data_IF_802617811617
#
_entry.id   IF_802617811617
#
_cell.length_a   1.000
_cell.length_b   1.000
_cell.length_c   1.000
_cell.angle_alpha   90.00
_cell.angle_beta   90.00
_cell.angle_gamma   90.00
#
_symmetry.space_group_name_H-M   'P 1'
#
loop_
_entity.id
_entity.type
_entity.pdbx_description
1 polymer ?
#
# COMPACT_ATOMS: atom_id res chain seq x y z
N UNK A 6 15.94 -4.56 9.17
CA UNK A 6 15.84 -3.25 8.52
C UNK A 6 14.53 -3.10 7.81
N UNK A 7 14.26 -4.09 6.96
CA UNK A 7 13.02 -4.14 6.26
C UNK A 7 11.93 -4.23 7.31
N UNK A 8 12.21 -5.07 8.29
CA UNK A 8 11.34 -5.26 9.42
C UNK A 8 10.88 -3.92 9.95
N UNK A 9 11.86 -3.06 10.17
CA UNK A 9 11.54 -1.75 10.66
C UNK A 9 10.61 -1.02 9.74
N UNK A 10 11.09 -0.84 8.52
CA UNK A 10 10.32 -0.16 7.50
C UNK A 10 8.88 -0.63 7.48
N UNK A 11 8.75 -1.94 7.43
CA UNK A 11 7.47 -2.57 7.39
C UNK A 11 6.63 -2.32 8.63
N UNK A 12 7.30 -2.12 9.75
CA UNK A 12 6.61 -1.88 10.99
C UNK A 12 6.04 -0.47 11.02
N UNK A 13 6.82 0.42 10.44
CA UNK A 13 6.45 1.79 10.35
C UNK A 13 5.30 1.98 9.35
N UNK A 14 5.30 1.14 8.34
CA UNK A 14 4.27 1.15 7.33
C UNK A 14 2.91 0.81 7.94
N UNK A 15 2.94 -0.24 8.74
CA UNK A 15 1.78 -0.76 9.42
C UNK A 15 1.11 0.28 10.29
N UNK A 16 1.92 0.92 11.09
CA UNK A 16 1.33 1.92 11.94
C UNK A 16 0.65 2.96 11.09
N UNK A 17 1.39 3.40 10.10
CA UNK A 17 0.87 4.39 9.19
C UNK A 17 -0.48 3.93 8.68
N UNK A 18 -0.47 2.81 7.99
CA UNK A 18 -1.70 2.27 7.43
C UNK A 18 -2.85 2.18 8.43
N UNK A 19 -2.57 1.63 9.61
CA UNK A 19 -3.62 1.46 10.59
C UNK A 19 -4.40 2.75 10.87
N UNK A 20 -3.65 3.81 11.12
CA UNK A 20 -4.17 5.13 11.40
C UNK A 20 -5.00 5.69 10.24
N UNK A 21 -4.37 5.73 9.05
CA UNK A 21 -4.97 6.14 7.79
C UNK A 21 -6.34 5.52 7.66
N UNK A 22 -6.42 4.22 7.89
CA UNK A 22 -7.70 3.54 7.83
C UNK A 22 -8.71 4.03 8.87
N UNK A 23 -8.25 4.33 10.09
CA UNK A 23 -9.14 4.84 11.13
C UNK A 23 -9.89 6.06 10.62
N UNK A 24 -9.11 6.97 10.02
CA UNK A 24 -9.56 8.24 9.45
C UNK A 24 -10.53 8.17 8.31
N UNK A 25 -10.44 7.07 7.57
CA UNK A 25 -11.31 6.86 6.46
C UNK A 25 -12.76 7.09 6.88
N UNK A 26 -13.09 6.62 8.10
CA UNK A 26 -14.42 6.72 8.74
C UNK A 26 -14.88 8.15 9.01
N UNK A 27 -13.95 9.08 9.00
CA UNK A 27 -14.35 10.42 9.27
C UNK A 27 -14.73 11.14 8.01
N UNK A 28 -14.70 10.40 6.90
CA UNK A 28 -15.06 10.99 5.63
C UNK A 28 -16.57 11.15 5.62
N UNK A 29 -17.21 10.41 6.51
CA UNK A 29 -18.66 10.40 6.66
C UNK A 29 -19.24 11.65 7.30
N UNK A 30 -18.36 12.44 7.90
CA UNK A 30 -18.74 13.67 8.58
C UNK A 30 -18.70 14.89 7.67
N UNK A 31 -18.38 14.64 6.41
CA UNK A 31 -18.31 15.68 5.41
C UNK A 31 -19.68 16.20 5.08
N UNK A 32 -19.72 17.44 4.58
CA UNK A 32 -20.95 18.10 4.21
C UNK A 32 -21.92 17.21 3.43
N UNK A 33 -21.50 16.76 2.25
CA UNK A 33 -22.36 15.90 1.45
C UNK A 33 -21.82 14.50 1.35
N UNK A 34 -22.72 13.55 1.05
CA UNK A 34 -22.36 12.16 0.88
C UNK A 34 -21.73 12.02 -0.51
N UNK A 35 -21.73 13.14 -1.25
CA UNK A 35 -21.14 13.27 -2.59
C UNK A 35 -19.69 13.78 -2.51
N UNK A 36 -19.53 14.85 -1.76
CA UNK A 36 -18.24 15.46 -1.56
C UNK A 36 -17.23 14.42 -1.15
N UNK A 37 -17.62 13.68 -0.14
CA UNK A 37 -16.78 12.65 0.41
C UNK A 37 -16.45 11.59 -0.61
N UNK A 38 -17.48 11.16 -1.33
CA UNK A 38 -17.30 10.13 -2.33
C UNK A 38 -16.25 10.48 -3.35
N UNK A 39 -16.24 11.76 -3.72
CA UNK A 39 -15.33 12.27 -4.71
C UNK A 39 -13.93 12.37 -4.13
N UNK A 40 -13.92 12.78 -2.86
CA UNK A 40 -12.68 12.88 -2.13
C UNK A 40 -11.99 11.50 -2.10
N UNK A 41 -12.71 10.54 -1.56
CA UNK A 41 -12.26 9.19 -1.46
C UNK A 41 -11.77 8.61 -2.80
N UNK A 42 -12.62 8.72 -3.80
CA UNK A 42 -12.27 8.14 -5.07
C UNK A 42 -10.95 8.64 -5.54
N UNK A 43 -10.78 9.92 -5.30
CA UNK A 43 -9.56 10.59 -5.67
C UNK A 43 -8.38 10.02 -4.94
N UNK A 44 -8.49 10.03 -3.64
CA UNK A 44 -7.44 9.51 -2.81
C UNK A 44 -7.09 8.07 -3.16
N UNK A 45 -8.13 7.28 -3.31
CA UNK A 45 -7.90 5.91 -3.67
C UNK A 45 -7.10 5.83 -4.96
N UNK A 46 -7.41 6.72 -5.87
CA UNK A 46 -6.71 6.69 -7.11
C UNK A 46 -5.28 7.11 -6.99
N UNK A 47 -5.04 8.07 -6.10
CA UNK A 47 -3.69 8.54 -5.90
C UNK A 47 -2.80 7.43 -5.34
N UNK A 48 -3.36 6.68 -4.40
CA UNK A 48 -2.69 5.59 -3.76
C UNK A 48 -2.38 4.51 -4.73
N UNK A 49 -3.47 4.08 -5.36
CA UNK A 49 -3.38 3.02 -6.33
C UNK A 49 -2.22 3.31 -7.26
N UNK A 50 -2.15 4.57 -7.65
CA UNK A 50 -1.14 5.04 -8.60
C UNK A 50 0.26 4.80 -8.13
N UNK A 51 0.47 5.14 -6.87
CA UNK A 51 1.74 5.00 -6.24
C UNK A 51 2.13 3.52 -6.05
N UNK A 52 1.22 2.70 -5.50
CA UNK A 52 1.45 1.27 -5.29
C UNK A 52 1.79 0.54 -6.58
N UNK A 53 1.16 0.97 -7.63
CA UNK A 53 1.45 0.37 -8.89
C UNK A 53 2.87 0.76 -9.37
N UNK A 54 3.34 1.92 -8.92
CA UNK A 54 4.66 2.38 -9.29
C UNK A 54 5.71 1.45 -8.76
N UNK A 55 5.55 1.11 -7.48
CA UNK A 55 6.39 0.23 -6.71
C UNK A 55 6.42 -1.12 -7.38
N UNK A 56 5.23 -1.66 -7.58
CA UNK A 56 5.08 -2.93 -8.24
C UNK A 56 5.93 -3.03 -9.50
N UNK A 57 5.92 -1.96 -10.29
CA UNK A 57 6.68 -1.89 -11.52
C UNK A 57 8.17 -1.81 -11.30
N UNK A 58 8.55 -1.09 -10.29
CA UNK A 58 9.97 -1.01 -10.09
C UNK A 58 10.56 -2.27 -9.48
N UNK A 59 9.75 -3.01 -8.75
CA UNK A 59 10.20 -4.25 -8.14
C UNK A 59 10.20 -5.35 -9.18
N UNK A 60 9.28 -5.26 -10.12
CA UNK A 60 9.25 -6.26 -11.16
C UNK A 60 10.60 -6.20 -11.91
N UNK A 61 11.06 -4.96 -12.08
CA UNK A 61 12.30 -4.65 -12.79
C UNK A 61 13.52 -5.19 -12.10
N UNK A 62 13.46 -5.07 -10.81
CA UNK A 62 14.53 -5.55 -10.00
C UNK A 62 14.65 -7.06 -10.14
N UNK A 63 13.50 -7.72 -10.05
CA UNK A 63 13.45 -9.16 -10.12
C UNK A 63 14.16 -9.66 -11.36
N UNK A 64 14.08 -8.87 -12.40
CA UNK A 64 14.66 -9.21 -13.66
C UNK A 64 16.15 -9.33 -13.57
N UNK A 65 16.72 -8.73 -12.54
CA UNK A 65 18.17 -8.75 -12.41
C UNK A 65 18.74 -9.88 -11.58
N UNK A 66 17.88 -10.56 -10.84
CA UNK A 66 18.35 -11.63 -10.00
C UNK A 66 17.97 -13.00 -10.52
N UNK A 67 18.54 -14.04 -9.92
CA UNK A 67 18.29 -15.39 -10.34
C UNK A 67 17.68 -16.18 -9.23
N UNK A 68 17.15 -17.33 -9.59
CA UNK A 68 16.61 -18.17 -8.53
C UNK A 68 15.18 -17.87 -8.18
N UNK A 69 14.81 -18.27 -6.96
CA UNK A 69 13.46 -18.14 -6.44
C UNK A 69 13.15 -16.79 -5.81
N UNK A 70 14.20 -16.02 -5.53
CA UNK A 70 14.05 -14.69 -4.96
C UNK A 70 13.37 -13.84 -6.01
N UNK A 71 13.90 -13.94 -7.23
CA UNK A 71 13.41 -13.24 -8.40
C UNK A 71 11.98 -13.64 -8.69
N UNK A 72 11.74 -14.93 -8.57
CA UNK A 72 10.41 -15.44 -8.77
C UNK A 72 9.47 -14.81 -7.76
N UNK A 73 9.82 -15.02 -6.51
CA UNK A 73 9.06 -14.54 -5.40
C UNK A 73 8.93 -13.04 -5.34
N UNK A 74 9.94 -12.33 -5.85
CA UNK A 74 9.94 -10.88 -5.86
C UNK A 74 8.89 -10.37 -6.84
N UNK A 75 8.94 -10.96 -8.03
CA UNK A 75 8.02 -10.67 -9.10
C UNK A 75 6.60 -10.98 -8.62
N UNK A 76 6.46 -12.10 -7.94
CA UNK A 76 5.18 -12.50 -7.39
C UNK A 76 4.61 -11.44 -6.48
N UNK A 77 5.40 -11.04 -5.49
CA UNK A 77 4.98 -10.05 -4.54
C UNK A 77 4.44 -8.83 -5.22
N UNK A 78 5.21 -8.35 -6.17
CA UNK A 78 4.77 -7.20 -6.88
C UNK A 78 3.40 -7.43 -7.50
N UNK A 79 3.25 -8.52 -8.26
CA UNK A 79 2.00 -8.83 -8.93
C UNK A 79 0.85 -8.77 -7.95
N UNK A 80 1.06 -9.38 -6.81
CA UNK A 80 0.07 -9.41 -5.76
C UNK A 80 -0.30 -8.04 -5.23
N UNK A 81 0.72 -7.20 -4.95
CA UNK A 81 0.46 -5.87 -4.46
C UNK A 81 -0.50 -5.20 -5.41
N UNK A 82 -0.23 -5.40 -6.70
CA UNK A 82 -1.05 -4.84 -7.75
C UNK A 82 -2.48 -5.36 -7.74
N UNK A 83 -2.64 -6.61 -7.37
CA UNK A 83 -3.96 -7.18 -7.35
C UNK A 83 -4.83 -6.69 -6.21
N UNK A 84 -4.20 -6.32 -5.12
CA UNK A 84 -5.01 -5.86 -4.04
C UNK A 84 -5.45 -4.42 -4.17
N UNK A 85 -4.95 -3.71 -5.19
CA UNK A 85 -5.35 -2.31 -5.38
C UNK A 85 -6.18 -1.97 -6.63
N UNK A 86 -5.88 -2.64 -7.75
CA UNK A 86 -6.54 -2.41 -9.03
C UNK A 86 -7.97 -1.92 -8.95
N UNK A 87 -8.77 -2.67 -8.22
CA UNK A 87 -10.16 -2.36 -8.07
C UNK A 87 -10.48 -1.78 -6.73
N UNK A 88 -10.10 -0.54 -6.52
CA UNK A 88 -10.36 0.05 -5.24
C UNK A 88 -11.12 1.36 -5.31
N UNK A 89 -11.22 1.94 -6.49
CA UNK A 89 -11.94 3.18 -6.62
C UNK A 89 -13.07 2.99 -7.59
N UNK A 90 -13.56 1.76 -7.62
CA UNK A 90 -14.63 1.36 -8.51
C UNK A 90 -16.05 1.54 -7.97
N UNK A 91 -16.28 1.15 -6.73
CA UNK A 91 -17.62 1.26 -6.18
C UNK A 91 -18.33 2.54 -6.55
N UNK A 92 -19.63 2.45 -6.77
CA UNK A 92 -20.48 3.57 -7.19
C UNK A 92 -21.10 4.33 -6.04
N UNK A 93 -20.85 3.90 -4.81
CA UNK A 93 -21.39 4.58 -3.66
C UNK A 93 -20.38 4.70 -2.53
N UNK A 94 -20.56 5.73 -1.73
CA UNK A 94 -19.71 5.96 -0.60
C UNK A 94 -19.41 4.69 0.20
N UNK A 95 -20.45 3.98 0.58
CA UNK A 95 -20.28 2.78 1.38
C UNK A 95 -19.26 1.80 0.86
N UNK A 96 -19.50 1.30 -0.36
CA UNK A 96 -18.65 0.33 -0.97
C UNK A 96 -17.26 0.86 -1.18
N UNK A 97 -17.21 2.15 -1.50
CA UNK A 97 -15.98 2.87 -1.72
C UNK A 97 -15.09 2.84 -0.51
N UNK A 98 -15.74 3.02 0.62
CA UNK A 98 -15.08 3.05 1.88
C UNK A 98 -14.57 1.69 2.25
N UNK A 99 -15.43 0.69 2.04
CA UNK A 99 -15.08 -0.67 2.35
C UNK A 99 -13.91 -1.11 1.51
N UNK A 100 -14.02 -0.82 0.22
CA UNK A 100 -13.00 -1.12 -0.77
C UNK A 100 -11.61 -0.57 -0.43
N UNK A 101 -11.59 0.71 -0.09
CA UNK A 101 -10.33 1.32 0.27
C UNK A 101 -9.74 0.67 1.49
N UNK A 102 -10.55 0.61 2.54
CA UNK A 102 -10.15 0.03 3.82
C UNK A 102 -9.55 -1.35 3.73
N UNK A 103 -10.04 -2.09 2.76
CA UNK A 103 -9.56 -3.43 2.56
C UNK A 103 -8.26 -3.36 1.80
N UNK A 104 -8.30 -2.60 0.71
CA UNK A 104 -7.12 -2.44 -0.09
C UNK A 104 -5.95 -2.07 0.80
N UNK A 105 -6.15 -1.11 1.70
CA UNK A 105 -5.12 -0.68 2.60
C UNK A 105 -4.62 -1.81 3.47
N UNK A 106 -5.57 -2.51 3.98
CA UNK A 106 -5.27 -3.61 4.84
C UNK A 106 -4.50 -4.71 4.12
N UNK A 107 -4.86 -5.01 2.88
CA UNK A 107 -4.14 -6.03 2.14
C UNK A 107 -2.69 -5.64 1.80
N UNK A 108 -2.44 -4.35 1.56
CA UNK A 108 -1.09 -3.90 1.22
C UNK A 108 -0.16 -4.08 2.40
N UNK A 109 -0.71 -3.84 3.59
CA UNK A 109 0.05 -4.00 4.81
C UNK A 109 0.42 -5.45 5.10
N UNK A 110 -0.56 -6.34 4.89
CA UNK A 110 -0.37 -7.76 5.15
C UNK A 110 0.65 -8.38 4.23
N UNK A 111 0.59 -7.97 2.97
CA UNK A 111 1.50 -8.42 1.96
C UNK A 111 2.94 -7.95 2.23
N UNK A 112 3.06 -6.78 2.86
CA UNK A 112 4.33 -6.24 3.23
C UNK A 112 4.90 -7.02 4.39
N UNK A 113 4.04 -7.38 5.33
CA UNK A 113 4.48 -8.16 6.46
C UNK A 113 4.99 -9.52 5.99
N UNK A 114 4.21 -10.19 5.13
CA UNK A 114 4.57 -11.49 4.56
C UNK A 114 5.99 -11.49 4.00
N UNK A 115 6.22 -10.65 2.99
CA UNK A 115 7.53 -10.54 2.39
C UNK A 115 8.63 -10.18 3.38
N UNK A 116 8.32 -9.38 4.40
CA UNK A 116 9.33 -8.99 5.38
C UNK A 116 9.82 -10.19 6.16
N UNK A 117 8.85 -10.95 6.66
CA UNK A 117 9.05 -12.17 7.39
C UNK A 117 9.84 -13.18 6.55
N UNK A 118 9.50 -13.30 5.28
CA UNK A 118 10.22 -14.20 4.42
C UNK A 118 11.72 -13.93 4.42
N UNK A 119 12.04 -12.69 4.11
CA UNK A 119 13.42 -12.24 4.04
C UNK A 119 14.13 -12.54 5.34
N UNK A 120 13.40 -12.45 6.43
CA UNK A 120 13.96 -12.63 7.76
C UNK A 120 14.27 -14.08 8.06
N UNK A 121 13.42 -14.95 7.56
CA UNK A 121 13.54 -16.38 7.73
C UNK A 121 14.59 -17.05 6.87
N UNK A 122 15.17 -16.30 5.93
CA UNK A 122 16.21 -16.80 5.03
C UNK A 122 17.59 -16.68 5.69
N UNK A 123 18.07 -17.78 6.29
CA UNK A 123 19.34 -17.84 7.01
C UNK A 123 20.57 -17.74 6.11
N UNK A 124 20.34 -18.13 4.86
CA UNK A 124 21.31 -18.12 3.80
C UNK A 124 21.44 -16.69 3.28
N UNK A 125 20.59 -15.80 3.84
CA UNK A 125 20.51 -14.37 3.50
C UNK A 125 20.21 -14.12 2.02
N UNK A 126 19.36 -15.01 1.51
CA UNK A 126 18.99 -15.00 0.12
C UNK A 126 18.40 -13.71 -0.42
N UNK A 127 17.73 -12.99 0.45
CA UNK A 127 17.07 -11.77 0.05
C UNK A 127 17.96 -10.56 0.09
N UNK A 128 19.12 -10.73 0.67
CA UNK A 128 20.05 -9.63 0.79
C UNK A 128 20.24 -8.82 -0.48
N UNK A 129 20.34 -9.52 -1.56
CA UNK A 129 20.64 -8.86 -2.80
C UNK A 129 19.61 -7.86 -3.32
N UNK A 130 18.39 -7.91 -2.80
CA UNK A 130 17.35 -7.02 -3.28
C UNK A 130 16.79 -6.15 -2.19
N UNK A 131 17.49 -6.16 -1.06
CA UNK A 131 17.16 -5.42 0.15
C UNK A 131 16.95 -3.91 -0.08
N UNK A 132 17.87 -3.26 -0.79
CA UNK A 132 17.70 -1.84 -1.05
C UNK A 132 16.34 -1.53 -1.71
N UNK A 133 16.06 -2.25 -2.79
CA UNK A 133 14.84 -2.13 -3.54
C UNK A 133 13.61 -2.33 -2.68
N UNK A 134 13.60 -3.42 -1.92
CA UNK A 134 12.47 -3.68 -1.05
C UNK A 134 12.29 -2.50 -0.11
N UNK A 135 13.39 -2.01 0.45
CA UNK A 135 13.35 -0.91 1.40
C UNK A 135 12.80 0.36 0.79
N UNK A 136 13.30 0.71 -0.37
CA UNK A 136 12.81 1.90 -0.96
C UNK A 136 11.31 1.79 -1.22
N UNK A 137 10.93 0.65 -1.75
CA UNK A 137 9.53 0.40 -2.03
C UNK A 137 8.65 0.51 -0.79
N UNK A 138 9.19 0.07 0.35
CA UNK A 138 8.45 0.13 1.58
C UNK A 138 8.23 1.57 1.98
N UNK A 139 9.22 2.40 1.68
CA UNK A 139 9.15 3.80 2.02
C UNK A 139 8.12 4.52 1.19
N UNK A 140 8.12 4.18 -0.10
CA UNK A 140 7.18 4.75 -1.06
C UNK A 140 5.75 4.39 -0.70
N UNK A 141 5.56 3.19 -0.15
CA UNK A 141 4.24 2.75 0.26
C UNK A 141 3.79 3.52 1.51
N UNK A 142 4.73 3.74 2.43
CA UNK A 142 4.49 4.47 3.66
C UNK A 142 4.02 5.89 3.35
N UNK A 143 4.73 6.55 2.40
CA UNK A 143 4.42 7.91 1.95
C UNK A 143 3.04 8.03 1.32
N UNK A 144 2.72 7.07 0.45
CA UNK A 144 1.44 7.05 -0.19
C UNK A 144 0.36 7.06 0.88
N UNK A 145 0.50 6.17 1.86
CA UNK A 145 -0.43 6.08 2.98
C UNK A 145 -0.41 7.31 3.90
N UNK A 146 0.75 7.96 4.11
CA UNK A 146 0.74 9.14 4.95
C UNK A 146 0.04 10.28 4.21
N UNK A 147 0.30 10.37 2.91
CA UNK A 147 -0.29 11.37 2.07
C UNK A 147 -1.78 11.30 2.10
N UNK A 148 -2.28 10.08 1.95
CA UNK A 148 -3.71 9.82 1.99
C UNK A 148 -4.28 10.33 3.28
N UNK A 149 -3.64 9.95 4.36
CA UNK A 149 -4.11 10.39 5.62
C UNK A 149 -4.14 11.91 5.75
N UNK A 150 -3.05 12.56 5.35
CA UNK A 150 -3.01 14.01 5.41
C UNK A 150 -4.22 14.62 4.72
N UNK A 151 -4.63 14.00 3.62
CA UNK A 151 -5.80 14.45 2.87
C UNK A 151 -7.14 14.30 3.62
N UNK A 152 -7.40 13.09 4.12
CA UNK A 152 -8.62 12.82 4.84
C UNK A 152 -8.73 13.71 6.05
N UNK A 153 -7.57 14.20 6.44
CA UNK A 153 -7.44 15.06 7.59
C UNK A 153 -7.68 16.52 7.27
N UNK A 154 -7.08 16.97 6.18
CA UNK A 154 -7.22 18.36 5.79
C UNK A 154 -8.58 18.72 5.25
N UNK A 155 -9.29 17.71 4.78
CA UNK A 155 -10.63 17.87 4.24
C UNK A 155 -11.69 17.69 5.33
N UNK A 156 -11.23 17.56 6.55
CA UNK A 156 -12.12 17.40 7.66
C UNK A 156 -11.87 18.47 8.72
N UNK A 157 -11.02 19.44 8.32
CA UNK A 157 -10.62 20.63 9.10
C UNK A 157 -11.01 21.90 8.34
N UNK A 158 -11.50 21.67 7.11
CA UNK A 158 -12.00 22.68 6.13
C UNK A 158 -12.33 22.03 4.76
#
# INVERSE_FOLDING_TARGET
>A
AAGHVNIAEAVQQLNHTIVNAAHELHETLGLPTPDEALNLLTEQANAFKTKIAEVTTSLKQEAEKHQGSVAEQLNAFARNLNNSIHDAATSLNLQDQLNSLQSALTNVGHQWQDIATKTQASAQEAWAPVQSALQEAAEKTKEAAANLQNSIQSAVQKPAN
#
